data_IF_094324188291
#
_entry.id   IF_094324188291
#
_cell.length_a   1.000
_cell.length_b   1.000
_cell.length_c   1.000
_cell.angle_alpha   90.00
_cell.angle_beta   90.00
_cell.angle_gamma   90.00
#
_symmetry.space_group_name_H-M   'P 1'
#
loop_
_entity.id
_entity.type
_entity.pdbx_description
1 polymer ?
#
# COMPACT_ATOMS: atom_id res chain seq x y z
N UNK A 1 -29.14 -36.04 -31.29
CA UNK A 1 -28.93 -35.41 -29.90
C UNK A 1 -27.50 -35.43 -29.65
N UNK A 2 -27.30 -33.75 -30.25
CA UNK A 2 -26.01 -33.36 -30.25
C UNK A 2 -25.85 -32.67 -29.05
N UNK A 3 -24.59 -33.00 -27.97
CA UNK A 3 -23.98 -32.56 -27.11
C UNK A 3 -22.98 -31.67 -27.12
N UNK A 4 -23.81 -30.06 -27.13
CA UNK A 4 -22.99 -28.84 -27.48
C UNK A 4 -22.06 -28.68 -26.30
N UNK A 5 -20.44 -28.81 -26.16
CA UNK A 5 -20.17 -28.18 -25.15
C UNK A 5 -19.41 -26.68 -25.19
N UNK A 6 -20.07 -26.53 -23.94
CA UNK A 6 -19.71 -25.02 -23.40
C UNK A 6 -18.12 -25.16 -22.89
N UNK A 7 -17.07 -24.41 -23.92
CA UNK A 7 -16.18 -24.18 -23.12
C UNK A 7 -15.70 -22.66 -22.82
N UNK A 8 -16.29 -23.33 -21.03
CA UNK A 8 -15.30 -21.89 -20.56
C UNK A 8 -14.36 -21.25 -20.80
N UNK A 9 -14.11 -20.15 -21.06
CA UNK A 9 -12.71 -19.46 -21.30
C UNK A 9 -12.14 -18.70 -19.74
N UNK A 10 -11.43 -19.28 -19.42
CA UNK A 10 -10.92 -18.55 -18.29
C UNK A 10 -10.39 -17.11 -18.96
N UNK A 11 -11.18 -16.26 -18.74
CA UNK A 11 -11.15 -14.60 -19.08
C UNK A 11 -9.82 -14.31 -18.35
N UNK A 12 -8.60 -14.39 -19.00
CA UNK A 12 -7.83 -13.47 -18.30
C UNK A 12 -7.95 -11.86 -17.58
N UNK A 13 -7.60 -11.69 -16.79
CA UNK A 13 -7.92 -10.44 -16.38
C UNK A 13 -6.52 -9.82 -16.31
N UNK A 14 -6.55 -8.54 -17.41
CA UNK A 14 -5.44 -7.40 -17.41
C UNK A 14 -5.36 -6.65 -16.46
N UNK A 15 -4.36 -6.62 -15.71
CA UNK A 15 -3.71 -5.79 -14.66
C UNK A 15 -3.02 -4.69 -15.27
N UNK A 16 -3.25 -3.31 -15.17
CA UNK A 16 -1.99 -2.55 -15.05
C UNK A 16 -1.27 -2.66 -14.24
N UNK A 17 -0.08 -2.76 -14.31
CA UNK A 17 1.22 -2.54 -13.63
C UNK A 17 1.42 -0.94 -13.63
N UNK A 18 1.73 -0.61 -12.34
CA UNK A 18 2.28 0.90 -11.95
C UNK A 18 3.28 0.73 -11.12
N UNK A 19 4.32 1.16 -11.28
CA UNK A 19 5.53 1.76 -10.88
C UNK A 19 5.94 2.66 -9.78
N UNK A 20 6.08 2.98 -8.68
CA UNK A 20 6.34 4.00 -7.94
C UNK A 20 7.82 3.73 -7.01
N UNK A 21 8.45 4.85 -7.07
CA UNK A 21 9.26 5.44 -6.12
C UNK A 21 8.90 6.07 -4.79
N UNK A 22 8.87 4.59 -3.19
CA UNK A 22 8.51 5.70 -1.88
C UNK A 22 9.93 5.76 -1.01
N UNK A 23 10.12 7.14 -1.20
CA UNK A 23 11.54 7.37 -0.03
C UNK A 23 11.24 7.27 1.40
N UNK A 24 12.83 7.22 1.85
CA UNK A 24 12.32 6.71 3.33
C UNK A 24 12.18 7.53 4.31
N UNK A 25 11.60 8.58 3.34
CA UNK A 25 11.28 9.94 4.17
C UNK A 25 9.74 9.67 4.17
N UNK A 26 8.78 9.45 3.17
CA UNK A 26 7.56 9.19 3.23
C UNK A 26 6.50 8.62 4.17
N UNK A 27 5.72 9.90 4.71
CA UNK A 27 4.72 9.37 5.90
C UNK A 27 3.85 8.41 5.36
N UNK A 28 2.92 7.11 5.17
CA UNK A 28 2.27 6.39 5.03
C UNK A 28 0.70 6.79 4.39
N UNK A 29 0.17 8.45 5.58
CA UNK A 29 -0.66 8.98 4.63
C UNK A 29 -0.19 9.96 5.78
N UNK A 30 -1.18 11.28 5.40
CA UNK A 30 -1.13 12.91 6.09
C UNK A 30 -2.02 12.59 7.30
N UNK A 31 -1.36 12.51 8.60
CA UNK A 31 -2.03 12.86 9.89
C UNK A 31 -2.91 13.62 10.06
N UNK A 32 -2.51 15.01 9.54
CA UNK A 32 -3.66 16.36 9.54
C UNK A 32 -4.68 15.99 8.86
N UNK A 33 -4.78 15.37 8.04
CA UNK A 33 -6.16 14.68 7.26
C UNK A 33 -6.89 13.62 8.22
N UNK A 34 -5.96 12.43 8.95
CA UNK A 34 -6.13 11.31 9.02
C UNK A 34 -5.97 11.59 10.85
N UNK A 35 -6.64 12.57 11.09
CA UNK A 35 -5.97 13.26 13.01
C UNK A 35 -6.40 12.12 13.90
N UNK A 36 -7.55 10.79 13.64
CA UNK A 36 -7.88 9.81 14.54
C UNK A 36 -6.68 8.56 14.32
N UNK A 37 -5.80 8.76 13.48
CA UNK A 37 -4.46 7.61 13.04
C UNK A 37 -3.49 8.94 13.00
N UNK A 38 -2.99 9.37 13.57
CA UNK A 38 -1.82 10.42 13.78
C UNK A 38 -0.47 9.69 14.59
N UNK A 39 0.33 9.81 13.74
CA UNK A 39 1.48 9.05 14.20
C UNK A 39 3.26 10.24 14.22
N UNK A 40 3.82 9.91 14.92
CA UNK A 40 5.14 10.29 15.11
C UNK A 40 5.63 11.99 15.25
N UNK A 41 6.36 12.49 14.79
CA UNK A 41 6.90 13.52 14.66
C UNK A 41 6.40 14.53 13.65
N UNK A 42 6.09 13.71 12.47
CA UNK A 42 5.48 14.52 11.40
C UNK A 42 6.45 15.30 10.39
N UNK A 43 7.95 14.85 10.44
CA UNK A 43 8.66 15.86 9.95
C UNK A 43 9.42 14.87 8.52
N UNK A 44 8.47 13.94 7.93
CA UNK A 44 8.80 13.12 6.64
C UNK A 44 7.73 13.99 5.44
N UNK A 45 8.34 13.43 4.30
CA UNK A 45 7.20 14.21 3.25
C UNK A 45 6.22 13.41 2.87
N UNK A 46 5.47 13.72 1.88
CA UNK A 46 4.03 13.46 1.45
C UNK A 46 3.81 11.83 1.26
N UNK A 47 2.92 11.33 1.76
CA UNK A 47 2.84 10.07 0.83
C UNK A 47 2.95 9.62 -0.13
N UNK A 48 3.28 8.74 -0.73
CA UNK A 48 3.44 8.40 -2.53
C UNK A 48 1.92 8.32 -2.70
N UNK A 49 1.48 8.60 -3.71
CA UNK A 49 -0.27 8.65 -4.12
C UNK A 49 -0.24 7.76 -5.46
N UNK A 50 -0.61 6.97 -5.67
CA UNK A 50 -1.31 6.57 -6.97
C UNK A 50 -2.68 6.49 -6.84
N UNK A 51 -2.89 7.34 -7.72
CA UNK A 51 -4.37 7.92 -7.93
C UNK A 51 -4.37 8.18 -9.77
N UNK A 52 -5.69 8.03 -10.16
CA UNK A 52 -6.55 7.85 -11.46
C UNK A 52 -6.54 6.52 -11.90
N UNK A 53 -6.24 5.65 -11.11
CA UNK A 53 -6.57 4.46 -11.68
C UNK A 53 -8.33 3.95 -10.69
N UNK A 54 -8.56 3.63 -11.67
CA UNK A 54 -10.17 2.93 -11.13
C UNK A 54 -9.98 1.57 -10.69
N UNK A 55 -10.48 1.72 -8.84
CA UNK A 55 -10.26 0.62 -8.02
C UNK A 55 -11.73 0.09 -7.89
N UNK A 56 -11.51 -0.79 -8.29
CA UNK A 56 -12.94 -1.62 -8.23
C UNK A 56 -13.19 -2.26 -6.81
N UNK A 57 -14.56 -2.23 -6.49
CA UNK A 57 -14.25 -2.60 -4.96
C UNK A 57 -14.29 -4.10 -4.89
N UNK A 58 -13.40 -4.68 -3.71
CA UNK A 58 -13.40 -5.92 -3.44
C UNK A 58 -12.03 -7.15 -3.90
N UNK A 59 -11.64 -6.17 -5.49
CA UNK A 59 -10.69 -6.48 -6.36
C UNK A 59 -9.32 -6.62 -5.52
N UNK A 60 -8.58 -7.75 -5.36
CA UNK A 60 -7.39 -7.96 -5.19
C UNK A 60 -6.35 -7.20 -5.81
N UNK A 61 -5.38 -6.13 -5.60
CA UNK A 61 -4.28 -5.54 -5.96
C UNK A 61 -3.50 -6.17 -5.21
N UNK A 62 -2.16 -7.02 -5.98
CA UNK A 62 -1.01 -7.11 -5.57
C UNK A 62 0.04 -5.90 -5.78
N UNK A 63 1.46 -6.26 -4.56
CA UNK A 63 2.00 -5.56 -4.44
C UNK A 63 3.62 -5.83 -4.48
N UNK A 64 4.66 -5.65 -5.08
CA UNK A 64 5.64 -5.91 -4.76
C UNK A 64 6.72 -4.98 -4.84
N UNK A 65 7.48 -5.36 -4.01
CA UNK A 65 8.51 -3.83 -3.22
C UNK A 65 10.43 -4.52 -3.15
N UNK A 66 10.79 -3.48 -3.42
CA UNK A 66 12.45 -3.91 -3.78
C UNK A 66 13.35 -2.69 -3.23
N UNK A 67 14.30 -2.68 -3.02
CA UNK A 67 15.32 -1.63 -2.20
C UNK A 67 15.55 -1.44 -0.93
N UNK A 68 16.27 -0.42 -0.73
CA UNK A 68 16.91 -0.53 0.79
C UNK A 68 16.52 1.62 1.51
N UNK A 69 15.95 0.73 2.51
CA UNK A 69 15.89 2.33 3.27
C UNK A 69 16.85 2.38 4.97
N UNK A 70 17.03 3.59 5.65
CA UNK A 70 17.94 3.77 6.28
C UNK A 70 16.94 4.72 7.37
N UNK A 71 16.93 4.37 9.02
CA UNK A 71 16.64 4.83 9.74
C UNK A 71 17.17 6.63 9.63
N UNK A 72 18.56 6.40 9.65
CA UNK A 72 19.66 7.43 9.45
C UNK A 72 20.49 7.21 8.30
N UNK A 73 21.33 8.80 8.09
CA UNK A 73 22.07 8.48 7.06
C UNK A 73 23.51 7.54 7.20
N UNK A 74 23.56 6.69 6.28
CA UNK A 74 24.60 5.71 6.60
C UNK A 74 24.40 4.90 7.32
N UNK A 75 23.03 4.88 8.17
CA UNK A 75 22.39 3.49 8.60
C UNK A 75 23.01 2.57 7.98
N UNK A 76 22.17 1.40 8.77
CA UNK A 76 22.27 0.00 8.45
C UNK A 76 20.29 -0.34 6.67
N UNK A 77 21.12 -0.70 6.27
CA UNK A 77 20.52 -1.31 5.04
C UNK A 77 19.01 -2.30 5.61
N UNK A 78 17.56 -1.33 5.48
CA UNK A 78 16.61 -1.86 5.76
C UNK A 78 15.48 -2.14 4.73
N UNK A 79 15.29 -3.36 4.28
CA UNK A 79 14.56 -3.52 3.16
C UNK A 79 12.96 -3.55 2.97
N UNK A 80 11.93 -3.86 2.39
CA UNK A 80 10.55 -3.47 2.73
C UNK A 80 10.26 -3.95 4.01
N UNK A 81 10.26 -5.19 4.09
CA UNK A 81 9.65 -6.28 5.46
C UNK A 81 9.97 -5.16 6.63
N UNK A 82 10.96 -4.03 6.44
CA UNK A 82 11.40 -3.65 8.06
C UNK A 82 12.92 -4.13 8.96
N UNK A 83 12.84 -3.83 9.65
CA UNK A 83 14.72 -3.90 10.67
C UNK A 83 13.89 -5.33 11.48
N UNK A 84 14.63 -5.93 11.30
CA UNK A 84 13.90 -7.77 11.19
C UNK A 84 13.69 -7.59 12.56
N UNK A 85 14.59 -6.85 13.95
CA UNK A 85 14.75 -7.01 15.40
C UNK A 85 13.83 -6.19 15.93
N UNK A 86 13.49 -4.83 15.24
CA UNK A 86 12.25 -3.94 15.78
C UNK A 86 11.17 -4.22 15.92
N UNK A 87 10.12 -4.77 16.24
CA UNK A 87 8.53 -4.09 16.29
C UNK A 87 8.11 -3.12 16.57
N UNK A 88 7.25 -2.70 15.83
CA UNK A 88 7.05 -1.15 15.67
C UNK A 88 5.60 -0.88 15.19
N UNK A 89 4.69 -2.21 15.81
CA UNK A 89 3.34 -2.24 16.00
C UNK A 89 2.17 -0.95 17.14
N UNK A 90 2.63 -1.65 18.23
CA UNK A 90 2.03 -0.89 19.51
C UNK A 90 3.23 0.09 20.18
N UNK A 91 4.22 -0.09 20.03
CA UNK A 91 5.32 0.35 20.75
C UNK A 91 5.30 1.84 20.59
N UNK A 92 5.76 2.82 21.68
CA UNK A 92 6.01 4.08 21.63
C UNK A 92 7.39 4.30 21.39
N UNK A 93 7.61 4.92 19.88
CA UNK A 93 8.84 5.13 19.43
C UNK A 93 9.28 6.60 19.94
N UNK A 94 10.67 6.99 19.62
CA UNK A 94 11.38 7.95 20.26
C UNK A 94 11.43 9.12 20.36
N UNK A 95 10.13 9.72 19.23
CA UNK A 95 9.33 10.92 19.49
C UNK A 95 8.16 10.87 20.85
N UNK A 96 8.20 9.99 20.93
CA UNK A 96 7.02 9.84 22.14
C UNK A 96 6.10 9.49 22.17
N UNK A 97 5.68 9.28 20.98
CA UNK A 97 4.35 9.04 20.34
C UNK A 97 4.73 7.59 19.68
N UNK A 98 2.80 6.55 19.09
CA UNK A 98 3.40 5.65 18.36
C UNK A 98 3.42 5.63 17.15
N UNK A 99 3.88 4.51 16.44
CA UNK A 99 4.44 4.41 14.92
C UNK A 99 3.35 4.19 14.51
N UNK A 100 2.97 4.56 12.68
CA UNK A 100 1.75 4.84 11.78
C UNK A 100 1.69 3.10 11.92
N UNK A 101 2.43 1.74 12.22
CA UNK A 101 1.92 0.62 12.33
C UNK A 101 1.29 0.22 13.47
N UNK A 102 1.19 0.84 13.77
CA UNK A 102 -0.71 0.59 15.33
C UNK A 102 -1.47 0.85 14.80
N UNK A 103 -1.70 1.58 13.70
CA UNK A 103 -3.20 1.43 12.87
C UNK A 103 -2.98 0.42 12.07
N UNK A 104 -2.07 -0.17 11.49
CA UNK A 104 -2.15 -1.59 10.55
C UNK A 104 -2.94 -2.39 11.06
N UNK A 105 -3.80 -3.54 10.14
CA UNK A 105 -4.67 -4.55 10.86
C UNK A 105 -3.61 -5.32 11.17
N UNK A 106 -4.54 -5.83 12.48
CA UNK A 106 -3.97 -7.05 13.39
C UNK A 106 -3.70 -8.52 12.65
N UNK A 107 -4.32 -8.59 11.82
CA UNK A 107 -4.22 -10.03 10.58
C UNK A 107 -2.87 -9.38 10.09
N UNK A 108 -1.91 -8.54 9.46
CA UNK A 108 -0.58 -8.47 9.24
C UNK A 108 0.17 -8.24 10.12
N UNK A 109 0.54 -8.28 11.25
CA UNK A 109 1.34 -7.86 12.25
C UNK A 109 2.28 -9.36 12.52
N UNK A 110 3.57 -9.27 12.83
CA UNK A 110 4.50 -7.95 13.60
C UNK A 110 4.33 -7.21 12.19
N UNK A 111 3.99 -5.45 12.44
CA UNK A 111 4.89 -4.87 12.12
C UNK A 111 6.18 -4.43 12.24
N UNK A 112 7.12 -4.01 11.54
CA UNK A 112 8.73 -4.18 12.11
C UNK A 112 8.62 -2.30 11.81
N UNK A 113 9.82 -1.55 12.40
CA UNK A 113 10.80 -0.26 12.23
C UNK A 113 11.03 -0.38 10.56
N UNK A 114 10.70 0.89 9.79
CA UNK A 114 10.61 1.21 8.64
C UNK A 114 10.13 0.25 7.35
N UNK A 115 9.59 -0.53 7.84
CA UNK A 115 8.45 -1.17 7.13
C UNK A 115 7.84 -0.68 5.89
N UNK A 116 7.74 -1.07 4.55
CA UNK A 116 6.65 -0.14 3.88
C UNK A 116 5.53 -0.43 4.30
N UNK A 117 4.25 0.18 4.36
CA UNK A 117 2.58 0.58 4.53
C UNK A 117 1.83 1.31 3.45
N UNK A 118 0.92 0.49 3.01
CA UNK A 118 -0.32 1.13 2.55
C UNK A 118 -1.28 1.22 3.23
N UNK A 119 -2.14 2.29 2.35
CA UNK A 119 -3.87 2.40 3.11
C UNK A 119 -4.75 3.05 1.73
N UNK A 120 -5.70 2.50 1.74
CA UNK A 120 -6.27 2.99 0.56
C UNK A 120 -7.45 4.19 1.28
N UNK A 121 -7.30 4.76 -0.02
CA UNK A 121 -7.86 6.13 0.40
C UNK A 121 -8.94 7.01 -0.46
N UNK A 122 -10.05 7.80 -0.23
CA UNK A 122 -10.94 8.49 -0.97
C UNK A 122 -10.57 9.81 -1.16
N UNK A 123 -11.06 10.52 -2.35
CA UNK A 123 -10.89 11.44 -3.04
C UNK A 123 -10.29 12.70 -2.51
N UNK A 124 -10.44 12.95 -0.99
CA UNK A 124 -9.48 13.50 0.11
C UNK A 124 -8.75 13.15 0.55
N UNK A 125 -7.88 11.76 0.53
CA UNK A 125 -7.07 11.23 1.28
C UNK A 125 -7.21 11.05 2.29
N UNK A 126 -8.76 10.81 2.68
CA UNK A 126 -9.14 10.12 4.19
C UNK A 126 -8.65 8.54 3.89
N UNK A 127 -8.15 7.55 5.02
CA UNK A 127 -8.16 6.58 5.04
C UNK A 127 -9.10 5.73 4.64
N UNK A 128 -9.90 4.56 3.86
CA UNK A 128 -10.77 4.03 3.90
C UNK A 128 -10.40 2.39 4.23
N UNK A 129 -11.22 2.25 5.26
CA UNK A 129 -10.49 0.79 5.53
C UNK A 129 -9.86 0.98 6.50
N UNK A 130 -8.88 -0.01 6.92
CA UNK A 130 -7.60 -0.55 7.60
C UNK A 130 -6.27 -0.31 6.73
N UNK A 131 -5.48 1.04 7.26
CA UNK A 131 -4.04 0.63 6.24
C UNK A 131 -3.59 -1.26 6.52
N UNK A 132 -2.72 -1.40 5.94
CA UNK A 132 -2.20 -2.57 5.76
C UNK A 132 -0.57 -2.65 5.55
N UNK A 133 0.31 -3.75 6.13
CA UNK A 133 1.67 -4.28 5.59
C UNK A 133 1.43 -4.09 4.51
N UNK A 134 2.77 -4.00 3.64
CA UNK A 134 2.75 -4.09 2.03
C UNK A 134 4.16 -4.96 2.25
N UNK A 135 5.49 -5.10 3.05
CA UNK A 135 6.49 -5.88 2.59
C UNK A 135 6.75 -5.48 1.67
N UNK A 136 8.06 -6.67 0.95
CA UNK A 136 8.26 -7.32 0.12
C UNK A 136 7.28 -7.46 -0.57
N UNK A 137 6.10 -7.77 -0.42
CA UNK A 137 4.41 -8.53 -1.24
C UNK A 137 3.39 -8.49 -0.54
N UNK A 138 2.48 -7.91 -1.01
CA UNK A 138 1.31 -8.29 -0.34
C UNK A 138 0.13 -8.36 -1.53
N UNK A 139 -1.18 -8.87 -1.02
CA UNK A 139 -2.18 -8.91 -1.66
C UNK A 139 -3.40 -8.53 -1.09
N UNK A 140 -3.69 -7.35 -1.47
CA UNK A 140 -4.97 -6.45 -0.25
C UNK A 140 -6.21 -6.29 -1.35
N UNK A 141 -7.33 -6.30 -0.76
CA UNK A 141 -8.75 -6.44 -1.38
C UNK A 141 -8.63 -4.63 -1.32
N UNK A 142 -9.57 -3.92 -2.61
CA UNK A 142 -10.01 -2.55 -2.17
C UNK A 142 -11.33 -2.81 -1.53
N UNK A 143 -11.42 -1.96 -0.62
CA UNK A 143 -12.83 -1.94 0.13
C UNK A 143 -13.78 -0.73 -0.39
N UNK A 144 -14.88 -0.30 0.20
CA UNK A 144 -15.42 0.33 -0.66
C UNK A 144 -15.34 1.74 -0.67
N UNK A 145 -15.46 2.61 -1.27
CA UNK A 145 -15.07 3.90 -1.56
C UNK A 145 -13.83 4.18 -1.95
N UNK A 146 -12.85 2.96 -1.46
CA UNK A 146 -11.25 3.36 -2.44
C UNK A 146 -11.43 3.99 -4.02
N UNK A 147 -10.57 5.45 -3.67
CA UNK A 147 -10.42 5.99 -5.00
C UNK A 147 -8.77 6.24 -5.53
N UNK A 148 -7.90 5.99 -4.25
CA UNK A 148 -6.36 5.90 -4.41
C UNK A 148 -5.67 5.04 -3.13
N UNK A 149 -4.65 4.92 -3.55
CA UNK A 149 -3.47 3.90 -2.35
C UNK A 149 -2.77 5.36 -2.14
N UNK A 150 -2.38 5.32 -0.49
CA UNK A 150 -1.07 5.93 -0.25
C UNK A 150 -0.22 5.16 0.30
N UNK A 151 1.24 5.19 0.05
CA UNK A 151 2.49 4.45 0.39
C UNK A 151 3.41 5.27 1.17
N UNK A 152 3.76 4.47 1.60
CA UNK A 152 4.82 5.21 3.42
C UNK A 152 5.66 4.26 4.26
N UNK A 153 6.48 4.56 4.89
CA UNK A 153 7.10 3.94 5.47
C UNK A 153 6.97 3.80 6.89
N UNK A 154 6.77 2.62 7.65
CA UNK A 154 6.56 2.59 9.48
C UNK A 154 7.98 3.37 10.32
N UNK A 155 7.60 4.84 10.49
CA UNK A 155 8.53 4.90 11.21
C UNK A 155 7.76 6.35 12.18
N UNK A 156 8.59 6.83 13.38
CA UNK A 156 8.35 7.94 13.74
C UNK A 156 9.19 8.95 13.87
N UNK A 157 10.62 8.76 13.37
CA UNK A 157 10.75 10.23 13.15
C UNK A 157 11.55 9.64 11.35
N UNK A 158 11.47 11.06 10.77
CA UNK A 158 11.24 10.47 9.03
C UNK A 158 12.17 11.48 8.59
N UNK A 159 13.06 12.44 9.04
CA UNK A 159 13.64 13.61 8.65
C UNK A 159 15.25 12.87 8.36
N UNK A 160 15.84 12.11 9.27
CA UNK A 160 16.82 11.53 8.74
C UNK A 160 17.05 10.25 7.98
N UNK A 161 15.64 9.61 7.94
CA UNK A 161 15.29 8.30 7.13
C UNK A 161 15.92 8.77 5.49
N UNK A 162 16.94 7.58 5.02
CA UNK A 162 17.15 8.10 3.56
C UNK A 162 17.67 6.33 2.85
N UNK A 163 17.26 6.97 1.67
CA UNK A 163 17.38 5.39 0.65
C UNK A 163 15.77 5.83 0.27
N UNK A 164 15.19 4.75 -0.69
CA UNK A 164 14.18 4.90 -1.43
C UNK A 164 13.67 3.09 -1.82
N UNK A 165 12.35 2.78 -1.79
CA UNK A 165 11.87 1.53 -2.01
C UNK A 165 11.26 1.90 -3.53
N UNK A 166 11.48 0.63 -4.20
CA UNK A 166 11.07 0.93 -5.96
C UNK A 166 9.78 -0.52 -5.58
N UNK A 167 8.41 0.25 -5.79
CA UNK A 167 7.27 -0.34 -5.53
C UNK A 167 6.21 -0.76 -6.58
N UNK A 168 6.34 -1.97 -6.99
CA UNK A 168 5.16 -2.22 -8.51
C UNK A 168 3.59 -2.89 -7.40
N UNK A 169 3.07 -2.15 -8.26
CA UNK A 169 1.41 -2.43 -8.05
C UNK A 169 0.97 -2.97 -9.28
N UNK A 170 0.02 -3.96 -9.03
CA UNK A 170 -0.57 -5.18 -10.18
C UNK A 170 -2.66 -4.43 -9.74
N UNK A 171 -2.85 -3.61 -10.13
CA UNK A 171 -4.39 -3.26 -10.21
C UNK A 171 -5.23 -3.90 -11.39
N UNK A 172 -5.80 -4.91 -10.81
CA UNK A 172 -7.12 -5.39 -11.72
C UNK A 172 -7.43 -4.34 -12.66
N UNK A 173 -7.92 -4.39 -14.07
CA UNK A 173 -8.48 -3.84 -14.73
C UNK A 173 -9.71 -4.63 -15.09
N UNK A 174 -10.93 -4.29 -15.55
CA UNK A 174 -12.43 -5.35 -15.98
C UNK A 174 -12.65 -4.78 -17.32
N UNK A 175 -12.24 -5.96 -17.54
CA UNK A 175 -12.42 -6.18 -19.25
C UNK A 175 -13.77 -5.91 -19.69
N UNK A 176 -14.30 -4.84 -20.20
CA UNK A 176 -15.58 -4.69 -20.89
C UNK A 176 -15.64 -5.29 -22.29
N UNK A 177 -16.29 -6.52 -22.54
CA UNK A 177 -16.13 -7.35 -23.38
C UNK A 177 -18.02 -6.41 -23.89
N UNK A 178 -18.08 -6.15 -25.25
CA UNK A 178 -19.28 -6.00 -25.72
C UNK A 178 -19.68 -6.68 -26.65
N UNK A 179 -20.20 -7.25 -26.76
CA UNK A 179 -21.05 -8.27 -27.44
C UNK A 179 -21.48 -7.61 -28.86
N UNK A 180 -21.49 -7.03 -29.67
CA UNK A 180 -21.94 -7.06 -30.97
C UNK A 180 -23.23 -8.08 -31.11
N UNK A 181 -24.02 -7.69 -30.97
CA UNK A 181 -25.54 -8.58 -31.78
C UNK A 181 -25.45 -8.16 -33.10
N UNK A 182 -25.28 -9.36 -33.57
CA UNK A 182 -25.13 -9.39 -34.87
C UNK A 182 -26.30 -9.11 -35.29
N UNK A 183 -27.09 -8.08 -36.06
CA UNK A 183 -28.58 -8.00 -36.23
C UNK A 183 -29.48 -9.00 -37.17
N UNK A 184 -30.17 -9.74 -36.86
CA UNK A 184 -31.29 -10.29 -37.28
C UNK A 184 -31.70 -9.46 -38.72
#
# INVERSE_FOLDING_TARGET
MGLVLAALTAGHVQAKEVTVMVPATAMPWNPGINGKKSFGRRDGSRPVMIVGQHLFEGAKVRFAASGETTTIPGGIAIGPDGQADFVADDNIGNSGVVFPGHYVDRATRPVKLNALLGAFIDADGRIVGAPFLVGVQAEVRVPAGAMGISLGINDDIYADNAGSLSVTVDIPEAKVIVEDKEGQ
#
